data_IF_196942034347
#
_entry.id   IF_196942034347
#
_cell.length_a   1.000
_cell.length_b   1.000
_cell.length_c   1.000
_cell.angle_alpha   90.00
_cell.angle_beta   90.00
_cell.angle_gamma   90.00
#
_symmetry.space_group_name_H-M   'P 1'
#
loop_
_entity.id
_entity.type
_entity.pdbx_description
1 polymer ?
#
# COMPACT_ATOMS: atom_id res chain seq x y z
N UNK A 1 -20.27 -1.07 -13.84
CA UNK A 1 -19.39 -1.91 -12.85
C UNK A 1 -19.80 -1.67 -11.11
N UNK A 2 -19.57 -0.26 -10.63
CA UNK A 2 -19.47 -0.06 -9.46
C UNK A 2 -21.12 -0.85 -8.87
N UNK A 3 -22.16 -1.02 -9.61
CA UNK A 3 -23.43 -1.92 -9.15
C UNK A 3 -23.75 -3.28 -9.34
N UNK A 4 -22.24 -3.73 -9.50
CA UNK A 4 -22.02 -5.09 -9.67
C UNK A 4 -21.29 -5.72 -8.33
N UNK A 5 -20.79 -4.77 -7.81
CA UNK A 5 -20.22 -5.37 -6.63
C UNK A 5 -20.66 -5.71 -5.49
N UNK A 6 -20.58 -7.17 -4.73
CA UNK A 6 -21.54 -6.71 -3.40
C UNK A 6 -20.84 -6.33 -2.51
N UNK A 7 -21.55 -5.12 -1.69
CA UNK A 7 -21.11 -4.48 -0.63
C UNK A 7 -20.73 -5.14 0.52
N UNK A 8 -21.23 -6.66 0.60
CA UNK A 8 -20.74 -7.21 1.97
C UNK A 8 -19.56 -7.82 1.68
N UNK A 9 -19.21 -8.31 0.41
CA UNK A 9 -17.79 -9.25 0.29
C UNK A 9 -16.92 -7.99 -0.22
N UNK A 10 -16.58 -7.05 0.10
CA UNK A 10 -15.28 -6.10 -0.15
C UNK A 10 -14.09 -6.12 0.45
N UNK A 11 -12.65 -5.83 -0.21
CA UNK A 11 -11.69 -6.20 0.77
C UNK A 11 -11.53 -4.96 1.68
N UNK A 12 -11.29 -5.10 2.78
CA UNK A 12 -11.04 -4.17 4.10
C UNK A 12 -10.22 -3.54 3.60
N UNK A 13 -8.84 -3.89 3.04
CA UNK A 13 -7.35 -3.47 3.33
C UNK A 13 -7.04 -4.15 1.56
N UNK A 14 -7.10 -2.52 0.37
CA UNK A 14 -6.24 -3.10 -0.81
C UNK A 14 -4.94 -2.17 -0.66
N UNK A 15 -3.65 -2.97 -1.17
CA UNK A 15 -2.57 -2.51 -1.52
C UNK A 15 -2.34 -2.33 -2.67
N UNK A 16 -1.76 -1.25 -3.34
CA UNK A 16 -1.37 -0.99 -5.05
C UNK A 16 0.23 -0.76 -5.18
N UNK A 17 0.89 -1.35 -6.09
CA UNK A 17 2.20 -1.17 -6.90
C UNK A 17 1.84 -0.38 -8.13
N UNK A 18 2.37 0.74 -7.33
CA UNK A 18 1.52 1.88 -8.63
C UNK A 18 2.80 1.57 -10.07
N UNK A 19 2.90 0.93 -10.92
CA UNK A 19 3.96 0.60 -11.58
C UNK A 19 3.40 0.93 -13.21
N UNK A 20 4.65 1.44 -13.84
CA UNK A 20 4.22 1.79 -15.04
C UNK A 20 4.76 3.51 -15.36
N UNK A 21 4.96 4.07 -14.72
CA UNK A 21 5.17 5.93 -14.39
C UNK A 21 6.06 5.93 -15.84
N UNK A 22 7.42 5.49 -15.68
CA UNK A 22 8.62 5.87 -16.17
C UNK A 22 8.06 5.50 -18.01
N UNK A 23 7.41 4.04 -18.37
CA UNK A 23 6.87 3.18 -19.35
C UNK A 23 5.88 3.91 -19.90
N UNK A 24 5.09 4.56 -19.49
CA UNK A 24 3.99 5.52 -20.07
C UNK A 24 4.45 6.76 -20.14
N UNK A 25 5.59 7.81 -19.53
CA UNK A 25 6.02 8.79 -19.93
C UNK A 25 6.58 8.49 -21.39
N UNK A 26 7.33 7.41 -21.43
CA UNK A 26 8.19 7.41 -22.99
C UNK A 26 6.99 6.93 -23.72
N UNK A 27 6.09 6.40 -23.69
CA UNK A 27 5.20 6.34 -24.45
C UNK A 27 4.27 7.30 -24.81
N UNK A 28 4.13 8.20 -24.06
CA UNK A 28 3.67 9.93 -24.63
C UNK A 28 4.79 10.27 -24.98
N UNK A 29 5.89 10.11 -25.32
CA UNK A 29 7.22 11.05 -26.10
C UNK A 29 8.13 11.75 -25.40
N UNK A 30 7.87 11.35 -24.24
CA UNK A 30 8.67 12.18 -22.85
C UNK A 30 10.26 11.10 -22.78
N UNK A 31 11.05 11.99 -22.67
CA UNK A 31 12.58 11.16 -22.25
C UNK A 31 12.36 11.03 -20.54
N UNK A 32 12.05 12.14 -19.76
CA UNK A 32 11.72 12.30 -18.42
C UNK A 32 10.80 11.43 -17.36
N UNK A 33 10.88 10.66 -16.88
CA UNK A 33 9.88 9.69 -16.05
C UNK A 33 9.62 10.35 -14.95
N UNK A 34 10.02 11.72 -14.68
CA UNK A 34 9.39 12.78 -13.63
C UNK A 34 8.08 13.00 -14.49
N UNK A 35 7.74 13.21 -15.58
CA UNK A 35 6.25 13.19 -16.35
C UNK A 35 5.35 12.12 -16.12
N UNK A 36 5.77 11.24 -16.10
CA UNK A 36 5.08 9.88 -15.99
C UNK A 36 4.78 9.68 -14.39
N UNK A 37 5.28 10.17 -13.41
CA UNK A 37 5.10 10.84 -11.79
C UNK A 37 4.30 11.58 -11.79
N UNK A 38 4.24 12.89 -12.27
CA UNK A 38 3.34 13.80 -12.10
C UNK A 38 1.77 13.62 -12.18
N UNK A 39 1.32 12.54 -13.59
CA UNK A 39 0.72 11.98 -14.22
C UNK A 39 0.13 10.71 -13.42
N UNK A 40 1.20 10.28 -12.61
CA UNK A 40 0.79 9.29 -11.44
C UNK A 40 -0.45 9.97 -10.78
N UNK A 41 -0.01 11.01 -10.09
CA UNK A 41 -1.61 12.08 -8.85
C UNK A 41 -3.05 11.33 -9.36
N UNK A 42 -2.74 11.49 -10.72
CA UNK A 42 -4.52 11.38 -10.81
C UNK A 42 -4.95 10.05 -10.34
N UNK A 43 -3.82 8.97 -10.84
CA UNK A 43 -4.65 7.64 -10.71
C UNK A 43 -4.44 7.43 -9.10
N UNK A 44 -3.90 7.98 -7.70
CA UNK A 44 -3.48 8.22 -6.81
C UNK A 44 -4.66 8.41 -6.31
N UNK A 45 -5.67 9.76 -6.39
CA UNK A 45 -6.72 10.19 -6.40
C UNK A 45 -8.15 9.50 -6.85
N UNK A 46 -8.15 8.68 -7.79
CA UNK A 46 -9.05 8.10 -8.28
C UNK A 46 -9.27 6.76 -7.31
N UNK A 47 -7.61 6.36 -7.09
CA UNK A 47 -7.53 4.85 -6.72
C UNK A 47 -8.44 5.28 -4.72
N UNK A 48 -7.90 6.91 -4.48
CA UNK A 48 -8.63 6.36 -2.47
C UNK A 48 -9.67 7.14 -2.83
N UNK A 49 -10.21 8.03 -3.58
CA UNK A 49 -11.82 8.34 -4.13
C UNK A 49 -12.85 7.15 -4.42
N UNK A 50 -12.12 6.50 -5.30
CA UNK A 50 -12.91 5.21 -5.64
C UNK A 50 -12.87 3.95 -4.24
N UNK A 51 -11.80 3.93 -3.23
CA UNK A 51 -11.83 3.01 -2.46
C UNK A 51 -12.75 3.47 -1.30
N UNK A 52 -12.86 4.85 -0.71
CA UNK A 52 -13.39 5.33 0.40
C UNK A 52 -15.03 5.65 -0.48
N UNK A 53 -15.14 5.49 -1.89
CA UNK A 53 -16.54 5.33 -2.29
C UNK A 53 -17.32 4.21 -1.91
N UNK A 54 -16.76 3.09 -2.13
CA UNK A 54 -17.01 1.92 -1.60
C UNK A 54 -17.08 1.36 -0.25
N UNK A 55 -16.25 2.09 0.64
CA UNK A 55 -16.39 2.14 2.23
C UNK A 55 -14.93 0.81 2.54
N UNK A 56 -13.93 0.76 1.74
CA UNK A 56 -12.71 0.33 1.97
C UNK A 56 -12.25 0.67 3.06
N UNK A 57 -11.86 0.32 4.10
CA UNK A 57 -10.66 0.76 5.05
C UNK A 57 -9.34 1.03 5.21
N UNK A 58 -8.78 0.61 4.51
CA UNK A 58 -7.26 0.54 4.27
C UNK A 58 -7.02 0.44 2.82
N UNK A 59 -5.89 1.62 2.58
CA UNK A 59 -5.56 1.21 1.27
C UNK A 59 -3.86 1.77 1.64
N UNK A 60 -3.19 0.50 0.87
CA UNK A 60 -1.32 1.11 1.02
C UNK A 60 -1.25 1.07 -0.08
N UNK A 61 -0.85 2.06 -0.35
CA UNK A 61 -0.03 2.47 -1.31
C UNK A 61 1.50 2.68 -1.90
N UNK A 62 2.56 1.66 -2.40
CA UNK A 62 3.52 1.56 -3.01
C UNK A 62 4.76 2.97 -3.51
N UNK A 63 5.22 3.72 -2.61
CA UNK A 63 5.24 4.68 -3.09
C UNK A 63 6.27 5.21 -3.66
N UNK A 64 7.44 4.81 -2.47
CA UNK A 64 8.86 4.79 -2.74
C UNK A 64 9.45 3.60 -2.13
N UNK A 65 10.49 2.81 -3.18
CA UNK A 65 10.53 1.34 -2.25
C UNK A 65 12.29 1.74 -1.67
N UNK A 66 12.94 0.92 -0.68
CA UNK A 66 14.19 1.16 -0.47
C UNK A 66 15.45 0.94 -1.31
N UNK A 67 15.18 0.08 -2.55
CA UNK A 67 15.52 -0.49 -3.99
C UNK A 67 15.85 1.31 -4.70
N UNK A 68 14.81 2.16 -4.64
CA UNK A 68 14.33 3.34 -5.18
C UNK A 68 15.77 4.28 -4.79
N UNK A 69 16.56 4.05 -3.78
CA UNK A 69 17.55 4.96 -3.45
C UNK A 69 19.04 4.69 -4.77
N UNK A 70 18.82 3.38 -5.19
CA UNK A 70 19.77 3.54 -6.26
C UNK A 70 19.41 3.71 -7.38
N UNK A 71 18.28 4.68 -7.83
CA UNK A 71 18.14 5.56 -8.97
C UNK A 71 19.33 7.02 -9.44
N UNK A 72 19.07 7.41 -10.01
CA UNK A 72 20.00 8.63 -9.92
C UNK A 72 19.93 9.80 -9.59
N UNK A 73 20.88 10.55 -8.63
CA UNK A 73 20.32 11.40 -7.31
C UNK A 73 19.37 12.34 -7.85
N UNK A 74 19.09 13.20 -8.90
CA UNK A 74 18.25 13.85 -9.47
C UNK A 74 16.95 13.64 -9.76
N UNK A 75 16.61 12.46 -10.16
CA UNK A 75 15.29 11.66 -10.02
C UNK A 75 14.74 11.20 -8.74
N UNK A 76 15.86 10.68 -7.47
CA UNK A 76 15.16 10.84 -6.48
C UNK A 76 14.76 12.21 -5.67
N UNK A 77 15.74 13.10 -6.02
CA UNK A 77 15.43 14.55 -5.27
C UNK A 77 14.31 15.22 -6.25
N UNK A 78 13.87 14.64 -7.35
CA UNK A 78 12.52 15.19 -7.80
C UNK A 78 11.36 14.71 -7.49
N UNK A 79 11.50 13.25 -7.18
CA UNK A 79 10.41 12.14 -6.80
C UNK A 79 9.96 12.50 -4.89
N UNK A 80 11.36 13.16 -3.99
CA UNK A 80 10.72 13.96 -2.84
C UNK A 80 10.32 15.29 -3.28
N UNK A 81 10.13 16.23 -3.72
CA UNK A 81 9.69 17.29 -4.30
C UNK A 81 8.11 17.21 -4.60
N UNK A 82 8.42 16.37 -5.53
CA UNK A 82 7.02 15.60 -5.97
C UNK A 82 5.87 15.12 -4.56
N UNK A 83 6.45 14.49 -3.64
CA UNK A 83 6.15 13.91 -2.34
C UNK A 83 5.74 15.27 -1.73
N UNK A 84 6.51 15.67 -1.51
CA UNK A 84 6.01 17.37 -0.65
C UNK A 84 5.05 18.04 -0.98
N UNK A 85 4.91 17.81 -2.71
CA UNK A 85 4.36 19.02 -3.54
C UNK A 85 2.72 18.33 -3.08
N UNK A 86 2.33 16.99 -3.84
CA UNK A 86 1.43 16.33 -3.47
C UNK A 86 0.60 16.19 -1.76
N UNK A 87 1.80 15.87 -0.78
CA UNK A 87 1.05 15.60 0.52
C UNK A 87 0.17 17.21 0.81
N UNK A 88 0.93 18.34 0.14
CA UNK A 88 0.56 19.42 0.37
C UNK A 88 -1.14 20.16 0.17
N UNK A 89 -0.84 19.66 -1.38
CA UNK A 89 -1.46 20.07 -2.46
C UNK A 89 -3.28 19.38 -1.90
N UNK A 90 -2.96 18.05 -1.37
CA UNK A 90 -3.95 17.12 -1.14
C UNK A 90 -4.39 17.18 0.10
N UNK A 91 -4.37 17.78 0.84
CA UNK A 91 -4.27 17.68 2.66
C UNK A 91 -5.31 18.59 3.10
N UNK A 92 -5.91 19.59 2.33
CA UNK A 92 -7.60 20.00 2.61
C UNK A 92 -8.04 19.35 2.01
N UNK A 93 -7.92 18.31 0.96
CA UNK A 93 -9.18 17.40 0.49
C UNK A 93 -9.13 16.13 1.29
N UNK A 94 -7.93 15.85 1.96
CA UNK A 94 -7.76 14.73 2.49
C UNK A 94 -9.04 15.02 4.21
N UNK A 95 -8.85 16.21 4.55
CA UNK A 95 -9.50 16.95 5.89
C UNK A 95 -11.09 16.78 5.41
N UNK A 96 -11.44 16.97 4.05
CA UNK A 96 -12.66 17.37 3.45
C UNK A 96 -13.39 16.17 3.18
N UNK A 97 -12.27 15.09 3.03
CA UNK A 97 -13.06 13.65 2.72
C UNK A 97 -13.15 12.67 3.26
N UNK A 98 -12.67 13.15 5.17
CA UNK A 98 -12.47 12.34 6.29
C UNK A 98 -11.32 11.36 5.93
N UNK A 99 -10.31 11.26 5.30
CA UNK A 99 -9.02 10.44 4.82
C UNK A 99 -8.15 10.62 5.57
N UNK A 100 -7.70 9.41 7.15
CA UNK A 100 -7.01 9.98 7.03
C UNK A 100 -5.19 9.32 6.95
N UNK A 101 -4.46 9.89 7.26
CA UNK A 101 -3.29 9.50 6.35
C UNK A 101 -2.32 9.01 7.35
N UNK A 102 -1.50 7.58 6.63
CA UNK A 102 -0.67 6.83 7.99
C UNK A 102 0.68 6.47 7.01
N UNK A 103 1.71 5.95 7.32
CA UNK A 103 2.99 6.09 6.59
C UNK A 103 3.84 4.55 7.30
N UNK A 104 4.46 3.46 6.76
CA UNK A 104 5.47 2.77 6.63
C UNK A 104 6.53 2.72 5.52
N UNK A 105 7.61 2.52 6.24
CA UNK A 105 9.06 2.03 5.91
C UNK A 105 10.28 3.20 6.69
N UNK A 106 11.52 3.24 6.27
CA UNK A 106 12.20 3.92 6.78
C UNK A 106 11.99 5.03 6.38
N UNK A 107 11.13 5.85 7.36
CA UNK A 107 11.15 7.50 7.15
C UNK A 107 11.79 8.31 7.66
N UNK A 108 12.79 8.03 8.20
CA UNK A 108 14.24 8.48 8.88
C UNK A 108 15.39 9.11 7.80
N UNK A 109 15.16 7.99 6.71
CA UNK A 109 15.65 7.98 5.54
C UNK A 109 15.77 9.06 4.47
N UNK A 110 14.57 9.90 4.67
CA UNK A 110 13.73 10.70 3.76
C UNK A 110 14.36 12.24 4.14
N UNK A 111 15.05 13.32 3.41
CA UNK A 111 14.98 14.57 3.45
C UNK A 111 14.04 15.21 4.45
N UNK A 112 14.67 16.15 5.05
CA UNK A 112 14.20 16.48 7.21
C UNK A 112 12.69 17.17 6.48
N UNK A 113 12.81 17.98 4.71
CA UNK A 113 11.85 18.45 4.83
C UNK A 113 10.77 17.77 4.23
N UNK A 114 10.88 15.99 3.56
CA UNK A 114 9.71 15.48 3.28
C UNK A 114 9.10 14.98 4.43
N UNK A 115 9.94 14.56 5.40
CA UNK A 115 9.78 14.58 6.73
C UNK A 115 8.59 15.08 7.48
N UNK A 116 9.04 16.35 7.30
CA UNK A 116 8.06 17.07 8.55
C UNK A 116 6.95 17.31 7.94
N UNK A 117 6.53 17.88 6.17
CA UNK A 117 5.63 17.54 5.43
C UNK A 117 4.77 16.15 5.78
N UNK A 118 5.00 15.39 5.54
CA UNK A 118 4.61 14.24 6.04
C UNK A 118 3.88 14.08 7.42
N UNK A 119 4.91 14.41 8.28
CA UNK A 119 4.51 14.52 9.41
C UNK A 119 2.97 15.44 9.90
N UNK A 120 2.83 16.54 9.55
CA UNK A 120 2.11 17.27 9.60
C UNK A 120 0.67 16.86 8.82
N UNK A 121 0.79 16.42 7.51
CA UNK A 121 -0.20 15.31 6.76
C UNK A 121 -0.91 14.51 7.75
N UNK A 122 0.17 13.38 8.30
CA UNK A 122 -0.57 12.64 9.40
C UNK A 122 -1.01 13.46 10.51
N UNK A 123 -0.58 14.47 11.36
CA UNK A 123 -1.51 14.57 12.36
C UNK A 123 -2.35 15.20 12.71
N UNK A 124 -2.65 16.33 11.10
CA UNK A 124 -3.91 17.27 10.95
C UNK A 124 -4.94 16.07 10.41
N UNK A 125 -4.86 14.95 10.18
CA UNK A 125 -5.36 13.86 9.46
C UNK A 125 -5.85 12.32 10.45
N UNK A 126 -5.20 12.79 11.52
CA UNK A 126 -5.14 11.25 12.50
C UNK A 126 -6.43 10.81 13.21
N UNK A 127 -7.38 11.85 13.26
CA UNK A 127 -8.93 11.94 13.90
C UNK A 127 -9.92 11.52 13.19
N UNK A 128 -9.48 11.36 11.50
CA UNK A 128 -10.41 11.05 10.84
C UNK A 128 -10.75 9.34 10.92
N UNK A 129 -11.73 9.40 10.89
CA UNK A 129 -12.42 8.39 11.02
C UNK A 129 -12.96 7.36 9.09
N UNK A 130 -12.74 7.63 8.43
CA UNK A 130 -13.08 7.12 6.63
C UNK A 130 -12.15 6.35 6.79
N UNK A 131 -11.37 6.38 5.02
CA UNK A 131 -10.31 5.32 4.42
C UNK A 131 -9.25 6.31 5.30
N UNK A 132 -8.27 4.70 6.14
CA UNK A 132 -6.68 5.01 6.29
C UNK A 132 -6.07 4.86 4.87
N UNK A 133 -5.20 5.73 4.18
CA UNK A 133 -4.22 5.67 3.24
C UNK A 133 -2.94 5.73 3.91
N UNK A 134 -2.23 4.28 3.63
CA UNK A 134 -0.76 3.92 3.85
C UNK A 134 0.25 4.55 2.99
N UNK A 135 0.73 5.50 2.85
CA UNK A 135 1.72 5.40 2.26
C UNK A 135 3.12 4.70 2.41
N UNK A 136 3.64 3.86 1.93
CA UNK A 136 4.77 2.94 1.89
C UNK A 136 6.18 3.58 1.11
N UNK A 137 7.47 4.27 2.00
CA UNK A 137 7.97 5.34 1.57
C UNK A 137 9.12 4.83 1.93
N UNK A 138 9.89 4.64 1.57
CA UNK A 138 11.60 4.12 1.48
C UNK A 138 11.47 2.71 2.44
N UNK A 139 10.06 1.61 1.87
CA UNK A 139 9.98 0.09 2.25
C UNK A 139 10.25 -0.47 1.64
N UNK A 140 10.69 -1.65 2.01
CA UNK A 140 10.70 -3.23 1.61
C UNK A 140 10.56 -4.15 2.65
N UNK A 141 9.70 -5.24 2.58
CA UNK A 141 9.29 -6.23 3.21
C UNK A 141 10.58 -7.24 3.94
N UNK A 142 11.65 -7.20 2.96
CA UNK A 142 12.91 -7.40 4.08
C UNK A 142 13.74 -6.69 4.24
N UNK A 143 13.35 -5.35 4.36
CA UNK A 143 13.66 -3.97 5.23
C UNK A 143 12.68 -4.52 7.06
N UNK A 144 11.96 -4.49 6.50
CA UNK A 144 10.83 -4.66 7.78
C UNK A 144 10.95 -5.96 8.77
N UNK A 145 11.31 -6.92 7.89
CA UNK A 145 11.46 -8.51 8.33
C UNK A 145 13.24 -7.99 9.36
N UNK A 146 13.88 -7.95 8.77
CA UNK A 146 15.21 -7.22 9.31
C UNK A 146 15.18 -6.41 10.59
N UNK A 147 14.05 -5.52 10.09
CA UNK A 147 14.75 -4.29 10.98
C UNK A 147 13.87 -4.95 12.61
N UNK A 148 12.86 -5.97 12.39
CA UNK A 148 11.53 -6.38 13.17
C UNK A 148 12.83 -7.66 13.73
N UNK A 149 13.01 -8.25 13.17
CA UNK A 149 13.98 -9.45 13.60
C UNK A 149 15.27 -9.04 14.27
N UNK A 150 15.76 -7.46 14.29
CA UNK A 150 16.93 -6.99 15.34
C UNK A 150 16.39 -6.44 16.58
N UNK A 151 15.20 -5.75 16.46
CA UNK A 151 14.57 -5.11 17.46
C UNK A 151 14.14 -6.12 18.62
N UNK A 152 13.57 -7.14 18.03
CA UNK A 152 13.42 -8.61 18.90
C UNK A 152 14.83 -9.08 19.28
N UNK A 153 15.67 -8.97 18.65
CA UNK A 153 17.07 -9.39 19.66
C UNK A 153 17.64 -8.80 20.55
N UNK A 154 17.38 -7.11 20.40
CA UNK A 154 17.86 -6.84 21.23
C UNK A 154 17.31 -6.62 22.64
N UNK A 155 15.73 -6.97 22.26
CA UNK A 155 15.07 -6.72 23.72
C UNK A 155 15.46 -8.31 24.41
N UNK A 156 15.25 -8.92 23.52
CA UNK A 156 15.91 -10.94 24.19
C UNK A 156 17.17 -10.56 25.16
N UNK A 157 18.35 -10.37 24.31
CA UNK A 157 19.43 -9.49 24.63
C UNK A 157 19.43 -9.02 26.03
N UNK A 158 19.04 -7.94 26.46
CA UNK A 158 18.64 -6.74 27.08
C UNK A 158 17.42 -7.50 28.43
N UNK A 159 17.35 -8.93 27.98
CA UNK A 159 16.66 -9.16 29.02
C UNK A 159 14.75 -9.65 29.26
N UNK A 160 14.40 -8.16 28.54
CA UNK A 160 13.17 -7.59 28.31
C UNK A 160 12.61 -8.69 27.86
N UNK A 161 12.64 -9.65 27.28
CA UNK A 161 11.72 -10.92 26.09
C UNK A 161 12.70 -11.99 26.38
N UNK A 162 11.68 -12.98 26.36
CA UNK A 162 12.36 -14.62 26.52
C UNK A 162 11.96 -15.03 24.80
N UNK A 163 12.79 -15.90 24.35
CA UNK A 163 13.32 -16.11 23.14
C UNK A 163 11.72 -16.99 22.75
N UNK A 164 10.85 -17.72 23.96
CA UNK A 164 9.84 -18.59 23.44
C UNK A 164 8.80 -18.01 23.47
N UNK A 165 8.71 -16.43 24.07
CA UNK A 165 7.84 -15.95 23.47
C UNK A 165 7.93 -15.06 22.38
N UNK A 166 8.53 -15.42 21.56
CA UNK A 166 8.79 -15.16 19.85
C UNK A 166 7.91 -16.01 18.93
N UNK A 167 6.34 -15.65 18.63
CA UNK A 167 5.80 -16.22 18.33
C UNK A 167 5.40 -15.09 16.57
N UNK A 168 4.49 -16.12 15.66
CA UNK A 168 3.90 -15.00 14.78
C UNK A 168 3.39 -13.95 15.00
N UNK A 169 2.79 -13.98 16.06
CA UNK A 169 1.49 -12.70 16.51
C UNK A 169 2.51 -11.66 17.21
N UNK A 170 3.53 -11.95 18.18
CA UNK A 170 4.17 -11.32 18.50
C UNK A 170 5.44 -10.09 17.35
N UNK A 171 5.61 -11.22 16.66
CA UNK A 171 5.99 -10.47 15.35
C UNK A 171 5.76 -9.81 14.60
N UNK A 172 4.51 -10.19 14.29
CA UNK A 172 3.59 -9.29 13.22
C UNK A 172 3.15 -8.25 13.94
N UNK A 173 2.91 -7.73 15.63
CA UNK A 173 3.15 -6.90 16.10
C UNK A 173 4.00 -5.63 16.30
N UNK A 174 5.49 -6.56 15.99
CA UNK A 174 7.01 -5.71 16.00
C UNK A 174 6.83 -4.92 14.40
N UNK A 175 6.36 -5.58 13.48
CA UNK A 175 6.52 -5.26 12.17
C UNK A 175 6.23 -4.35 12.03
N UNK A 176 6.20 -3.11 10.87
CA UNK A 176 6.11 -1.71 10.59
C UNK A 176 4.60 -1.07 10.58
N UNK A 177 3.78 -2.07 9.85
CA UNK A 177 2.77 -2.42 9.57
C UNK A 177 1.87 -2.48 10.65
N UNK A 178 2.16 -2.81 12.09
CA UNK A 178 1.71 -2.98 13.38
C UNK A 178 0.25 -2.08 13.40
N UNK A 179 -0.95 -2.92 13.56
CA UNK A 179 -2.21 -2.20 13.96
C UNK A 179 -2.86 -2.14 12.76
N UNK A 180 -2.13 -2.54 11.12
CA UNK A 180 -2.93 -2.26 10.25
C UNK A 180 -3.11 -3.90 9.97
N UNK A 181 -4.98 -3.78 9.62
CA UNK A 181 -4.85 -5.32 8.85
C UNK A 181 -4.08 -6.03 7.54
N UNK A 182 -3.84 -7.26 7.19
CA UNK A 182 -3.19 -7.84 6.24
C UNK A 182 -4.08 -7.05 5.17
N UNK A 183 -3.26 -7.16 3.98
CA UNK A 183 -4.41 -6.92 2.48
C UNK A 183 -4.69 -8.32 2.51
N UNK A 184 -6.61 -7.99 1.60
CA UNK A 184 -7.11 -8.96 1.31
C UNK A 184 -6.92 -8.76 -0.17
N UNK A 185 -6.74 -7.83 -0.84
CA UNK A 185 -6.47 -7.73 -2.23
C UNK A 185 -5.01 -6.90 -2.75
N UNK A 186 -4.29 -7.33 -3.55
CA UNK A 186 -3.25 -6.64 -3.94
C UNK A 186 -3.32 -6.33 -5.97
N UNK A 187 -3.35 -5.27 -5.96
CA UNK A 187 -3.31 -4.91 -7.38
C UNK A 187 -2.16 -4.26 -7.78
N UNK A 188 -1.51 -4.79 -8.88
CA UNK A 188 -0.48 -4.51 -9.77
C UNK A 188 -0.45 -3.51 -10.94
N UNK A 189 0.08 -3.08 -11.52
CA UNK A 189 -0.27 -2.10 -13.06
C UNK A 189 1.06 -2.68 -13.55
N UNK A 190 1.15 -2.31 -14.83
CA UNK A 190 3.00 -2.36 -15.89
C UNK A 190 3.13 -3.52 -16.20
N UNK A 191 2.03 -4.72 -15.46
CA UNK A 191 2.34 -5.66 -16.52
C UNK A 191 3.55 -7.21 -15.99
N UNK A 192 3.88 -6.68 -14.51
CA UNK A 192 5.03 -7.57 -13.91
C UNK A 192 4.49 -8.34 -13.15
N UNK A 193 4.54 -9.60 -13.40
CA UNK A 193 4.13 -10.61 -12.84
C UNK A 193 5.01 -10.79 -11.10
N UNK A 194 5.04 -9.89 -10.21
CA UNK A 194 6.17 -10.30 -8.97
C UNK A 194 4.94 -8.95 -7.75
N UNK A 195 5.92 -9.39 -6.82
CA UNK A 195 5.29 -8.50 -5.80
C UNK A 195 6.50 -7.16 -5.27
N UNK A 196 7.54 -7.43 -5.89
CA UNK A 196 8.94 -6.82 -5.89
C UNK A 196 9.00 -5.91 -4.47
N UNK A 197 9.31 -7.57 -3.87
CA UNK A 197 9.44 -6.81 -2.42
C UNK A 197 8.88 -5.90 -1.39
N UNK A 198 7.52 -6.07 -2.22
CA UNK A 198 6.45 -5.30 -1.18
C UNK A 198 5.59 -6.01 -0.35
N UNK A 199 5.35 -5.92 0.91
CA UNK A 199 4.74 -6.67 1.75
C UNK A 199 5.15 -7.64 2.08
N UNK A 200 6.33 -8.55 2.40
CA UNK A 200 6.26 -10.09 2.09
C UNK A 200 5.44 -10.73 3.08
N UNK A 201 5.28 -10.18 4.21
CA UNK A 201 4.64 -11.32 5.10
C UNK A 201 3.22 -10.94 5.33
N UNK A 202 2.35 -9.98 4.54
CA UNK A 202 1.40 -9.54 4.63
C UNK A 202 0.20 -9.96 3.66
N UNK A 203 1.10 -10.12 2.71
CA UNK A 203 0.86 -10.46 1.15
C UNK A 203 0.54 -12.46 1.41
N UNK A 204 0.46 -12.84 2.31
CA UNK A 204 0.84 -14.42 2.82
C UNK A 204 -0.07 -15.41 1.86
N UNK A 205 -1.76 -14.47 2.17
CA UNK A 205 -2.78 -14.94 1.82
C UNK A 205 -3.59 -14.55 0.63
N UNK A 206 -3.07 -13.27 0.75
CA UNK A 206 -3.64 -11.72 -0.34
C UNK A 206 -4.18 -12.62 -1.49
N UNK A 207 -5.23 -12.13 -2.23
CA UNK A 207 -5.20 -11.91 -3.27
C UNK A 207 -4.70 -11.58 -4.27
N UNK A 208 -3.95 -11.66 -5.68
CA UNK A 208 -2.83 -10.91 -6.54
C UNK A 208 -4.02 -10.55 -7.67
N UNK A 209 -4.00 -9.46 -8.21
CA UNK A 209 -4.57 -9.01 -9.25
C UNK A 209 -3.78 -7.97 -10.51
N UNK A 210 -2.88 -8.70 -11.47
CA UNK A 210 -2.32 -7.70 -12.12
C UNK A 210 -2.61 -7.40 -14.01
N UNK A 211 -2.68 -5.92 -13.56
CA UNK A 211 -3.08 -5.38 -14.93
C UNK A 211 -1.81 -5.58 -16.38
N UNK A 212 -1.78 -6.34 -17.11
CA UNK A 212 -1.10 -6.77 -18.29
C UNK A 212 -0.41 -5.47 -18.81
N UNK A 213 -1.29 -4.60 -19.21
CA UNK A 213 -1.42 -3.83 -20.19
C UNK A 213 -1.67 -2.34 -19.84
N UNK A 214 -2.50 -2.66 -18.28
CA UNK A 214 -2.21 -0.59 -17.87
C UNK A 214 -1.12 -0.54 -17.26
N UNK A 215 -0.44 1.40 -17.53
CA UNK A 215 -0.13 2.05 -16.83
C UNK A 215 -0.65 2.74 -15.44
N UNK A 216 0.20 2.89 -14.41
CA UNK A 216 -0.35 3.59 -13.24
C UNK A 216 -1.15 5.15 -13.52
N UNK A 217 -0.61 5.60 -14.26
CA UNK A 217 -1.06 6.94 -14.76
C UNK A 217 -2.36 6.63 -15.96
N UNK A 218 -2.92 6.00 -16.10
CA UNK A 218 -3.73 5.67 -16.61
C UNK A 218 -5.21 5.06 -15.67
N UNK A 219 -4.94 4.28 -15.25
CA UNK A 219 -5.16 3.61 -13.57
C UNK A 219 -6.78 4.91 -12.96
N UNK A 220 -7.90 4.16 -13.24
CA UNK A 220 -8.72 5.06 -12.77
C UNK A 220 -9.71 4.38 -11.51
N UNK A 221 -11.19 4.37 -11.20
CA UNK A 221 -11.74 4.01 -10.75
C UNK A 221 -12.33 2.65 -11.19
N UNK A 222 -12.58 2.62 -12.44
CA UNK A 222 -13.34 1.25 -13.22
C UNK A 222 -12.80 0.24 -13.06
N UNK A 223 -11.15 0.45 -13.04
CA UNK A 223 -10.15 -0.10 -12.87
C UNK A 223 -9.85 -1.19 -11.59
N UNK A 224 -10.10 -0.05 -10.80
CA UNK A 224 -10.16 -0.50 -8.81
C UNK A 224 -11.49 -1.78 -8.91
N UNK A 225 -12.49 -0.92 -9.93
CA UNK A 225 -13.67 -2.21 -9.42
C UNK A 225 -13.60 -2.86 -10.08
N UNK A 226 -13.43 -3.46 -11.05
CA UNK A 226 -12.59 -4.56 -11.90
C UNK A 226 -11.85 -5.72 -11.30
N UNK A 227 -10.85 -4.90 -10.19
CA UNK A 227 -10.21 -5.78 -9.68
C UNK A 227 -10.47 -6.30 -8.52
N UNK A 228 -11.55 -5.71 -8.33
CA UNK A 228 -12.35 -6.33 -6.72
C UNK A 228 -13.61 -7.30 -7.02
N UNK A 229 -13.89 -6.84 -8.35
CA UNK A 229 -15.11 -8.09 -9.12
C UNK A 229 -14.03 -9.29 -8.77
N UNK A 230 -12.72 -9.01 -9.47
CA UNK A 230 -12.11 -10.41 -9.53
C UNK A 230 -11.85 -10.96 -8.17
N UNK A 231 -11.55 -10.93 -7.15
CA UNK A 231 -11.30 -10.41 -5.61
C UNK A 231 -12.76 -11.28 -5.07
N UNK A 232 -13.78 -10.66 -5.60
CA UNK A 232 -14.96 -11.18 -5.01
C UNK A 232 -15.64 -12.77 -5.89
N UNK A 233 -15.50 -13.14 -6.99
CA UNK A 233 -15.78 -13.87 -7.37
C UNK A 233 -14.49 -15.36 -7.43
N UNK A 234 -13.78 -15.11 -6.18
CA UNK A 234 -12.53 -15.95 -5.89
C UNK A 234 -13.19 -16.54 -4.55
N UNK A 235 -13.14 -17.89 -4.86
CA UNK A 235 -13.33 -18.94 -3.08
C UNK A 235 -11.99 -18.98 -2.32
N UNK A 236 -12.26 -18.13 -1.32
CA UNK A 236 -10.49 -17.96 -0.45
C UNK A 236 -11.12 -19.35 0.87
N UNK A 237 -9.64 -19.74 0.98
CA UNK A 237 -9.48 -21.40 1.62
C UNK A 237 -9.33 -21.17 2.70
N UNK A 238 -7.67 -20.12 2.79
CA UNK A 238 -7.17 -19.90 3.86
C UNK A 238 -6.59 -21.52 3.96
N UNK A 239 -6.37 -22.38 3.44
CA UNK A 239 -5.42 -23.81 3.96
C UNK A 239 -6.52 -24.75 4.06
N UNK A 240 -7.90 -24.44 3.64
CA UNK A 240 -8.90 -25.59 3.73
C UNK A 240 -9.73 -25.96 2.71
N UNK A 241 -10.09 -27.14 2.43
CA UNK A 241 -10.84 -27.52 1.35
C UNK A 241 -12.47 -26.56 1.05
N UNK A 242 -12.78 -26.74 0.16
CA UNK A 242 -14.22 -26.24 -0.66
C UNK A 242 -15.33 -26.99 0.18
N UNK A 243 -15.35 -27.93 0.42
CA UNK A 243 -15.87 -28.62 1.66
C UNK A 243 -16.27 -28.29 3.24
N UNK A 244 -14.96 -27.86 3.47
CA UNK A 244 -14.93 -27.35 4.96
C UNK A 244 -15.64 -25.91 4.96
N UNK A 245 -15.60 -24.83 3.70
CA UNK A 245 -16.05 -23.80 3.58
C UNK A 245 -17.42 -23.66 3.56
N UNK A 246 -18.24 -24.64 3.07
CA UNK A 246 -19.54 -24.87 2.37
C UNK A 246 -20.27 -25.53 3.40
N UNK A 247 -19.76 -26.52 4.98
CA UNK A 247 -20.78 -26.72 5.51
C UNK A 247 -21.13 -25.28 6.86
N UNK A 248 -22.14 -25.03 7.17
CA UNK A 248 -22.38 -24.12 8.17
C UNK A 248 -22.80 -24.78 9.03
N UNK A 249 -21.97 -24.19 10.24
CA UNK A 249 -22.11 -24.53 11.90
C UNK A 249 -23.69 -24.91 12.02
N UNK A 250 -23.65 -26.15 12.08
CA UNK A 250 -24.60 -26.46 12.75
C UNK A 250 -24.47 -28.21 12.96
N UNK A 251 -23.94 -28.58 14.12
CA UNK A 251 -23.31 -29.56 14.60
C UNK A 251 -23.83 -28.91 16.64
#
# INVERSE_FOLDING_TARGET
>A
MKEQLDPNNLPKHIAVIMDGNGRWAKQQGFVDRIFGHRNALKAVKEAIEGSADLGVKYLTLYAFSTENWNRPKAEVDALMMLLISALKDELEDMKKNNVRLDTIGAIDTLPESSQRVLRNAIEETKDNTGITVILALSYSGKWDIVKTAKKLAEQVKNGELAIEDIDEQLFEQSLDTKGIPNPDLMIRTGGDHRISNFLLWQLAYSELYIFEELFWPDFRREHLFEAILDYQDRERRFGKTSEQIKKPVNA
#
